data_IF_185576171116
#
_entry.id   IF_185576171116
#
_cell.length_a   1.000
_cell.length_b   1.000
_cell.length_c   1.000
_cell.angle_alpha   90.00
_cell.angle_beta   90.00
_cell.angle_gamma   90.00
#
_symmetry.space_group_name_H-M   'P 1'
#
loop_
_entity.id
_entity.type
_entity.pdbx_description
1 polymer ?
#
# COMPACT_ATOMS: atom_id res chain seq x y z
N UNK A 1 3.76 -21.25 -6.65
CA UNK A 1 2.69 -20.35 -5.81
C UNK A 1 2.83 -20.93 -4.21
N UNK A 2 2.95 -20.01 -3.34
CA UNK A 2 2.94 -20.42 -1.68
C UNK A 2 1.56 -20.11 -1.02
N UNK A 3 1.17 -20.44 -0.08
CA UNK A 3 -0.72 -20.05 0.82
C UNK A 3 0.31 -18.99 1.75
N UNK A 4 -0.50 -17.60 1.28
CA UNK A 4 -0.16 -16.83 2.53
C UNK A 4 -0.89 -16.88 3.69
N UNK A 5 -0.70 -16.15 4.40
CA UNK A 5 -1.76 -16.19 5.65
C UNK A 5 -3.26 -16.40 5.72
N UNK A 6 -3.66 -15.91 4.87
CA UNK A 6 -5.36 -16.14 4.58
C UNK A 6 -6.40 -15.14 4.94
N UNK A 7 -5.44 -14.05 5.37
CA UNK A 7 -6.49 -12.66 5.69
C UNK A 7 -6.93 -12.44 5.06
N UNK A 8 -6.78 -11.89 3.81
CA UNK A 8 -7.39 -11.61 2.18
C UNK A 8 -8.10 -12.87 1.60
N UNK A 9 -8.97 -13.00 0.47
CA UNK A 9 -8.66 -13.68 -1.02
C UNK A 9 -7.97 -12.65 -1.43
N UNK A 10 -6.95 -13.45 -2.58
CA UNK A 10 -5.89 -12.13 -3.39
C UNK A 10 -4.83 -13.52 -3.64
N UNK A 11 -4.07 -13.02 -5.01
CA UNK A 11 -3.00 -13.38 -4.95
C UNK A 11 -1.65 -12.21 -5.02
N UNK A 12 -0.83 -12.52 -4.98
CA UNK A 12 0.78 -11.37 -5.17
C UNK A 12 1.20 -12.15 -6.57
N UNK A 13 0.79 -11.07 -7.25
CA UNK A 13 1.31 -11.43 -8.90
C UNK A 13 2.87 -10.41 -9.19
N UNK A 14 4.11 -11.06 -10.42
CA UNK A 14 4.35 -10.19 -11.07
C UNK A 14 3.79 -8.69 -11.37
N UNK A 15 4.55 -7.47 -11.18
CA UNK A 15 4.19 -6.19 -12.08
C UNK A 15 4.21 -6.43 -13.54
N UNK A 16 3.25 -5.88 -14.34
CA UNK A 16 3.62 -6.14 -15.87
C UNK A 16 4.17 -4.42 -15.86
N UNK A 17 5.27 -4.41 -15.97
CA UNK A 17 5.98 -2.91 -15.69
C UNK A 17 7.14 -2.93 -17.04
N UNK A 18 7.96 -2.26 -17.78
CA UNK A 18 8.97 -2.27 -18.66
C UNK A 18 10.07 -2.34 -17.67
N UNK A 19 10.18 -1.52 -16.60
CA UNK A 19 11.10 -2.00 -15.75
C UNK A 19 10.58 -2.15 -14.44
N UNK A 20 11.61 -3.69 -13.42
CA UNK A 20 11.39 -3.70 -12.45
C UNK A 20 12.43 -4.25 -11.95
N UNK A 21 12.60 -3.85 -9.63
CA UNK A 21 11.75 -3.62 -9.78
C UNK A 21 11.11 -2.35 -9.68
N UNK A 22 9.65 -2.17 -8.91
CA UNK A 22 9.00 -0.66 -9.06
C UNK A 22 9.66 -0.48 -7.95
N UNK A 23 10.88 0.55 -7.57
CA UNK A 23 11.55 1.15 -7.26
C UNK A 23 11.82 2.63 -7.10
N UNK A 24 11.19 3.52 -5.75
CA UNK A 24 11.40 4.49 -5.86
C UNK A 24 10.27 5.39 -5.18
N UNK A 25 9.88 6.66 -5.12
CA UNK A 25 9.21 7.20 -4.75
C UNK A 25 8.02 7.38 -5.88
N UNK A 26 6.55 7.05 -5.27
CA UNK A 26 5.47 6.94 -6.01
C UNK A 26 4.18 7.68 -5.07
N UNK A 27 3.16 7.86 -5.74
CA UNK A 27 2.04 8.65 -5.00
C UNK A 27 1.06 7.40 -4.98
N UNK A 28 -0.08 7.61 -4.29
CA UNK A 28 -1.27 6.68 -3.67
C UNK A 28 -1.96 7.42 -4.16
N UNK A 29 -3.50 6.82 -4.42
CA UNK A 29 -5.08 7.21 -4.21
C UNK A 29 -5.45 6.45 -3.08
N UNK A 30 -5.69 7.09 -2.20
CA UNK A 30 -6.01 6.67 -1.09
C UNK A 30 -7.49 6.36 -0.67
N UNK A 31 -8.25 5.74 -0.02
CA UNK A 31 -9.46 5.34 -0.01
C UNK A 31 -10.00 6.86 0.73
N UNK A 32 -11.35 6.75 0.30
CA UNK A 32 -12.10 7.88 0.75
C UNK A 32 -12.38 7.64 1.99
N UNK A 33 -12.01 8.58 3.41
CA UNK A 33 -12.09 8.25 4.79
C UNK A 33 -11.05 7.51 5.35
N UNK A 34 -9.65 7.01 4.57
CA UNK A 34 -8.75 6.39 5.12
C UNK A 34 -8.29 6.81 6.72
N UNK A 35 -8.17 6.54 7.47
CA UNK A 35 -7.51 7.17 9.33
C UNK A 35 -6.19 6.97 8.66
N UNK A 36 -5.35 5.62 7.91
CA UNK A 36 -3.73 5.88 7.65
C UNK A 36 -3.39 7.47 6.78
N UNK A 37 -4.18 7.21 6.08
CA UNK A 37 -3.51 8.61 5.26
C UNK A 37 -3.84 9.77 5.30
N UNK A 38 -4.76 10.02 6.73
CA UNK A 38 -4.92 11.38 6.75
C UNK A 38 -4.40 12.46 7.06
N UNK A 39 -4.63 13.46 6.04
CA UNK A 39 -3.54 14.58 6.01
C UNK A 39 -2.13 14.65 5.27
N UNK A 40 -2.14 13.55 4.51
CA UNK A 40 -0.33 12.34 3.75
C UNK A 40 -1.34 12.02 2.50
N UNK A 41 -2.53 12.35 2.09
CA UNK A 41 -3.33 11.54 0.93
C UNK A 41 -2.84 11.82 -0.32
N UNK A 42 -1.84 13.06 -0.66
CA UNK A 42 -1.04 13.64 -1.48
C UNK A 42 0.20 13.20 -2.01
N UNK A 43 0.47 12.93 -0.96
CA UNK A 43 2.52 12.77 -0.57
C UNK A 43 2.84 11.50 -1.28
N UNK A 44 4.20 11.21 -1.94
CA UNK A 44 4.88 10.03 -2.38
C UNK A 44 5.22 8.86 -1.25
N UNK A 45 5.22 8.02 -0.97
CA UNK A 45 5.76 6.68 -0.46
C UNK A 45 6.60 5.89 -1.50
N UNK A 46 8.08 5.24 -0.15
CA UNK A 46 8.99 4.96 -1.00
C UNK A 46 8.72 3.26 -1.26
N UNK A 47 8.73 3.06 -2.29
CA UNK A 47 8.37 1.59 -3.20
C UNK A 47 10.00 0.68 -3.01
N UNK A 48 9.80 -0.93 -3.07
CA UNK A 48 10.83 -1.09 -3.69
C UNK A 48 10.32 -2.95 -3.73
N UNK A 49 9.84 -3.44 -4.70
CA UNK A 49 9.19 -4.44 -5.25
C UNK A 49 8.98 -4.61 -6.55
N UNK A 50 8.34 -6.33 -7.08
CA UNK A 50 8.43 -6.33 -8.84
C UNK A 50 7.08 -7.13 -8.02
N UNK A 51 6.52 -7.78 -7.49
CA UNK A 51 5.21 -8.22 -6.97
C UNK A 51 4.49 -7.69 -6.08
N UNK A 52 2.95 -7.77 -6.38
CA UNK A 52 2.02 -6.96 -5.69
C UNK A 52 0.53 -7.58 -6.03
N UNK A 53 -0.15 -7.09 -4.52
CA UNK A 53 -1.80 -7.39 -5.29
C UNK A 53 -2.50 -6.74 -6.19
N UNK A 54 -3.22 -7.08 -7.14
CA UNK A 54 -4.20 -6.17 -8.28
C UNK A 54 -5.60 -6.10 -8.31
N UNK A 55 -6.25 -6.99 -7.28
CA UNK A 55 -7.45 -7.73 -7.22
C UNK A 55 -7.67 -6.65 -5.73
N UNK A 56 -9.34 -6.57 -6.06
CA UNK A 56 -10.00 -5.89 -4.79
C UNK A 56 -10.32 -6.79 -3.80
N UNK A 57 -9.70 -6.70 -2.45
CA UNK A 57 -9.72 -7.68 -1.39
C UNK A 57 -10.83 -7.68 -0.57
N UNK A 58 -10.49 -6.05 0.36
CA UNK A 58 -10.78 -5.57 1.18
C UNK A 58 -11.92 -4.55 1.31
N UNK A 59 -12.13 -3.97 2.36
CA UNK A 59 -13.15 -2.44 2.10
C UNK A 59 -13.15 -1.37 2.33
N UNK A 60 -10.99 -0.94 2.55
CA UNK A 60 -10.35 0.71 2.50
C UNK A 60 -9.42 0.14 1.88
N UNK A 61 -9.11 0.49 0.67
CA UNK A 61 -7.78 -0.05 -0.40
C UNK A 61 -7.53 1.09 -0.40
N UNK A 62 -6.60 1.27 -0.56
CA UNK A 62 -5.49 2.79 -1.44
C UNK A 62 -4.50 2.02 -2.29
N UNK A 63 -4.59 2.53 -3.54
CA UNK A 63 -4.33 2.05 -4.91
C UNK A 63 -2.86 3.24 -5.38
N UNK A 64 -1.73 2.46 -6.18
CA UNK A 64 -0.78 3.27 -6.73
C UNK A 64 -1.20 2.42 -8.89
N UNK A 65 0.01 3.41 -8.86
CA UNK A 65 -0.09 2.85 -10.50
C UNK A 65 1.38 2.84 -10.73
N UNK A 66 2.06 1.97 -11.39
CA UNK A 66 3.44 1.32 -12.23
C UNK A 66 3.23 0.59 -13.28
N UNK A 67 3.13 0.96 -14.49
CA UNK A 67 2.95 0.20 -15.57
C UNK A 67 1.81 -0.76 -15.39
N UNK A 68 1.19 -1.33 -14.64
CA UNK A 68 -0.50 -1.49 -13.81
C UNK A 68 -0.89 -1.14 -12.23
N UNK A 69 -1.90 -1.25 -12.03
CA UNK A 69 -2.59 -0.93 -11.15
C UNK A 69 -2.48 -1.90 -10.17
N UNK A 70 -2.23 -1.51 -8.92
CA UNK A 70 -1.65 -2.54 -7.67
C UNK A 70 -1.91 -1.47 -6.11
N UNK A 71 -2.62 -2.49 -5.51
CA UNK A 71 -2.85 -2.08 -3.80
C UNK A 71 -1.35 -1.83 -3.11
N UNK A 72 -1.41 -1.00 -3.14
CA UNK A 72 -0.52 0.11 -1.80
C UNK A 72 -0.63 -0.03 -0.67
N UNK A 73 -1.77 -0.15 -0.06
CA UNK A 73 -2.38 -0.27 1.65
C UNK A 73 -3.84 -0.96 2.01
N UNK A 74 -4.14 -1.45 2.61
CA UNK A 74 -5.08 -1.89 3.25
C UNK A 74 -5.53 -1.52 4.66
N UNK A 75 -6.59 -1.39 4.90
CA UNK A 75 -7.72 -0.70 6.18
C UNK A 75 -8.90 -2.05 6.20
N UNK A 76 -8.63 -2.98 6.52
CA UNK A 76 -9.82 -3.68 6.90
C UNK A 76 -9.95 -4.36 8.76
N UNK A 77 -10.75 -3.53 9.62
CA UNK A 77 -10.95 -3.40 10.89
C UNK A 77 -9.81 -3.28 11.79
N UNK A 78 -9.29 -4.52 12.51
CA UNK A 78 -7.97 -4.32 13.25
C UNK A 78 -6.44 -4.54 12.29
N UNK A 79 -6.75 -4.85 11.27
CA UNK A 79 -5.35 -5.40 10.25
C UNK A 79 -5.15 -4.10 9.51
N UNK A 80 -4.12 -3.60 9.50
CA UNK A 80 -3.45 -2.43 8.19
C UNK A 80 -2.06 -3.12 7.82
N UNK A 81 -1.74 -2.72 6.51
CA UNK A 81 -0.66 -3.21 5.73
C UNK A 81 -0.33 -2.92 4.57
N UNK A 82 0.90 -2.06 4.18
CA UNK A 82 1.45 -1.01 3.56
C UNK A 82 2.38 -2.00 2.64
N UNK A 83 2.10 -1.65 1.48
CA UNK A 83 3.16 -2.35 0.07
C UNK A 83 4.65 -1.52 0.16
N UNK A 84 4.66 -0.10 0.20
CA UNK A 84 5.80 0.35 0.74
C UNK A 84 5.96 0.57 2.09
N UNK A 85 7.08 1.22 2.30
CA UNK A 85 7.65 1.19 3.40
C UNK A 85 7.50 2.35 3.82
N UNK A 86 6.87 2.53 4.89
CA UNK A 86 6.37 3.86 5.71
C UNK A 86 7.61 4.43 6.48
N UNK A 87 8.63 3.33 7.01
CA UNK A 87 9.75 3.68 7.87
C UNK A 87 10.80 4.37 6.94
N UNK A 88 10.62 4.34 5.94
CA UNK A 88 11.78 4.74 4.73
C UNK A 88 11.13 5.64 3.99
N UNK A 89 9.71 6.54 3.99
CA UNK A 89 9.10 7.11 3.66
C UNK A 89 8.94 8.73 4.21
N UNK A 90 10.05 9.13 5.42
CA UNK A 90 10.70 10.14 5.26
C UNK A 90 9.12 11.05 6.34
N UNK A 91 8.88 12.49 6.22
CA UNK A 91 7.94 12.98 6.83
C UNK A 91 6.44 12.21 7.00
N UNK A 92 6.00 11.94 5.51
CA UNK A 92 4.56 11.16 5.36
C UNK A 92 4.67 9.99 5.98
N UNK A 93 5.66 9.08 5.88
CA UNK A 93 5.73 7.91 6.17
C UNK A 93 5.61 7.73 8.16
N UNK A 94 6.50 8.77 8.46
CA UNK A 94 6.02 9.04 9.93
C UNK A 94 4.55 9.26 10.47
N UNK A 95 4.25 10.31 9.69
CA UNK A 95 2.80 10.81 9.84
C UNK A 95 1.99 9.46 9.68
N UNK A 96 2.31 8.66 8.56
CA UNK A 96 1.09 7.49 8.64
C UNK A 96 1.33 6.51 9.42
N UNK A 97 2.61 6.60 9.93
CA UNK A 97 2.60 5.53 11.48
C UNK A 97 2.44 6.32 12.50
N UNK A 98 2.11 7.65 12.73
CA UNK A 98 1.43 8.04 13.98
C UNK A 98 -0.13 7.97 13.76
N UNK A 99 -0.57 7.85 12.53
CA UNK A 99 -2.31 7.66 12.25
C UNK A 99 -2.23 6.18 12.85
N UNK A 100 -1.81 5.50 12.12
CA UNK A 100 -1.68 3.73 12.22
C UNK A 100 -1.50 3.60 13.71
N UNK A 101 -1.15 4.49 14.89
CA UNK A 101 -0.60 4.03 16.15
C UNK A 101 -2.03 4.72 17.10
N UNK A 102 -2.53 5.69 16.14
CA UNK A 102 -3.63 6.52 16.95
C UNK A 102 -5.26 5.74 16.69
N UNK A 103 -5.63 4.24 16.33
CA UNK A 103 -6.21 3.30 15.66
C UNK A 103 -6.19 1.98 16.11
N UNK A 104 -5.46 1.50 17.76
CA UNK A 104 -5.21 1.03 18.85
C UNK A 104 -5.95 1.27 19.61
#
# INVERSE_FOLDING_TARGET
PHAGVGIWNGTVSSLAAPILPHMGWNTVEAAAGSQLFKGVENEAFYFVHSYAAKESSAANQTWSTYGERFLSAVEDGYVSATQFHPEKSGDAGLALIKNWSRTL
#
